data_IF_373199598951
#
_entry.id   IF_373199598951
#
_cell.length_a   1.000
_cell.length_b   1.000
_cell.length_c   1.000
_cell.angle_alpha   90.00
_cell.angle_beta   90.00
_cell.angle_gamma   90.00
#
_symmetry.space_group_name_H-M   'P 1'
#
loop_
_entity.id
_entity.type
_entity.pdbx_description
1 polymer ?
#
# COMPACT_ATOMS: atom_id res chain seq x y z
N UNK A 1 30.32 25.36 -1.59
CA UNK A 1 29.66 24.30 -1.19
C UNK A 1 30.57 22.65 -1.15
N UNK A 2 30.53 21.78 -0.22
CA UNK A 2 31.34 20.68 0.29
C UNK A 2 30.58 19.61 -0.23
N UNK A 3 30.87 19.04 -0.95
CA UNK A 3 30.17 17.88 -1.45
C UNK A 3 31.29 16.53 -0.69
N UNK A 4 30.88 15.84 0.02
CA UNK A 4 31.17 14.60 0.01
C UNK A 4 31.43 13.22 -1.11
N UNK A 5 32.11 13.08 -1.39
CA UNK A 5 32.53 11.82 -2.54
C UNK A 5 32.72 11.00 -1.92
N UNK A 6 32.16 9.23 -2.94
CA UNK A 6 33.18 8.10 -1.84
C UNK A 6 32.41 7.45 -1.02
N UNK A 7 30.90 7.61 -0.09
CA UNK A 7 30.21 7.23 0.73
C UNK A 7 29.73 5.85 0.00
N UNK A 8 30.28 4.86 0.44
CA UNK A 8 29.73 3.35 -0.04
C UNK A 8 28.35 2.88 0.55
N UNK A 9 27.61 2.47 -0.29
CA UNK A 9 26.09 1.83 -0.06
C UNK A 9 26.47 1.04 0.98
N UNK A 10 25.71 0.99 2.75
CA UNK A 10 25.84 0.32 3.38
C UNK A 10 25.05 -1.24 3.09
N UNK A 11 24.42 -1.41 2.11
CA UNK A 11 23.84 -2.32 1.51
C UNK A 11 25.19 -3.13 0.51
N UNK A 12 26.06 -2.43 0.11
CA UNK A 12 27.37 -3.15 -0.47
C UNK A 12 28.22 -3.31 0.83
N UNK A 13 28.38 -3.47 1.69
CA UNK A 13 29.11 -3.36 2.95
C UNK A 13 29.49 -5.31 3.06
N UNK A 14 30.26 -6.02 3.06
CA UNK A 14 30.48 -7.16 3.22
C UNK A 14 30.76 -7.69 4.67
N UNK A 15 30.47 -6.67 5.68
CA UNK A 15 30.74 -7.06 7.09
C UNK A 15 29.77 -7.14 7.61
N UNK A 16 28.95 -8.49 8.06
CA UNK A 16 28.48 -9.01 9.38
C UNK A 16 26.92 -8.34 9.74
N UNK A 17 26.20 -7.33 8.84
CA UNK A 17 25.10 -7.04 9.35
C UNK A 17 24.22 -7.39 7.51
N UNK A 18 24.30 -8.43 7.52
CA UNK A 18 23.39 -9.20 7.01
C UNK A 18 21.94 -9.03 7.32
N UNK A 19 21.49 -7.48 7.96
CA UNK A 19 20.36 -7.48 8.58
C UNK A 19 19.07 -7.39 7.43
N UNK A 20 18.54 -8.89 7.70
CA UNK A 20 18.21 -9.56 6.39
C UNK A 20 16.71 -8.95 6.30
N UNK A 21 17.06 -7.89 5.09
CA UNK A 21 15.65 -8.01 4.49
C UNK A 21 14.90 -9.23 4.20
N UNK A 22 13.53 -9.30 4.14
CA UNK A 22 12.60 -10.37 3.99
C UNK A 22 13.09 -10.92 2.41
N UNK A 23 12.77 -12.40 2.20
CA UNK A 23 12.99 -12.54 0.94
C UNK A 23 12.65 -11.93 -0.30
N UNK A 24 11.44 -11.19 -0.11
CA UNK A 24 10.71 -10.54 -0.71
C UNK A 24 10.83 -9.23 -0.66
N UNK A 25 12.03 -8.95 -0.47
CA UNK A 25 12.73 -7.13 -0.21
C UNK A 25 14.00 -7.01 -0.82
N UNK A 26 14.39 -5.76 -0.95
CA UNK A 26 15.70 -5.32 -1.78
C UNK A 26 16.36 -4.25 -0.31
N UNK A 27 17.60 -4.01 -0.12
CA UNK A 27 18.22 -3.54 0.57
C UNK A 27 18.21 -2.24 -0.37
N UNK A 28 17.81 -0.74 0.07
CA UNK A 28 17.83 0.81 -0.45
C UNK A 28 18.55 1.56 0.96
N UNK A 29 19.22 2.00 0.49
CA UNK A 29 20.01 3.29 1.07
C UNK A 29 19.09 4.70 1.26
N UNK A 30 18.94 4.65 3.05
CA UNK A 30 18.28 5.45 3.55
C UNK A 30 18.75 7.08 4.06
N UNK A 31 19.93 7.28 3.38
CA UNK A 31 20.93 8.44 3.78
C UNK A 31 21.87 7.88 4.67
N UNK A 32 22.54 8.79 4.91
CA UNK A 32 23.88 8.96 5.52
C UNK A 32 24.25 7.86 6.77
N UNK A 33 24.85 6.73 6.16
CA UNK A 33 24.56 4.92 7.13
C UNK A 33 23.66 4.76 7.73
N UNK A 34 21.73 4.97 6.85
CA UNK A 34 21.00 4.34 6.98
C UNK A 34 20.21 3.35 6.11
N UNK A 35 19.77 2.80 6.29
CA UNK A 35 18.99 1.32 4.89
C UNK A 35 17.92 1.26 5.65
N UNK A 36 17.22 0.74 4.37
CA UNK A 36 15.61 0.69 4.33
C UNK A 36 15.50 -0.55 3.33
N UNK A 37 14.38 -1.67 4.12
CA UNK A 37 14.33 -2.64 3.12
C UNK A 37 12.71 -2.30 2.21
N UNK A 38 12.92 -2.32 0.68
CA UNK A 38 11.67 -2.16 -0.32
C UNK A 38 11.13 -3.58 -0.30
N UNK A 39 9.68 -3.64 0.00
CA UNK A 39 9.27 -4.89 -1.11
C UNK A 39 9.68 -4.70 -2.48
N UNK A 40 9.70 -5.75 -3.23
CA UNK A 40 10.22 -6.03 -4.52
C UNK A 40 8.45 -6.39 -4.81
N UNK A 41 8.45 -5.87 -6.36
CA UNK A 41 7.04 -6.23 -7.00
C UNK A 41 7.09 -7.85 -7.63
N UNK A 42 5.76 -7.88 -7.02
CA UNK A 42 4.65 -7.12 -6.66
C UNK A 42 4.05 -7.70 -5.24
N UNK A 43 5.08 -7.59 -4.08
CA UNK A 43 5.02 -8.15 -2.62
C UNK A 43 4.96 -6.68 -2.54
N UNK A 44 4.25 -6.62 -0.99
CA UNK A 44 3.68 -4.97 -0.56
C UNK A 44 3.21 -5.73 0.94
N UNK A 45 3.30 -4.44 1.75
CA UNK A 45 2.70 -4.88 3.44
C UNK A 45 3.81 -5.03 4.19
N UNK A 46 3.22 -5.28 5.36
CA UNK A 46 4.58 -5.88 6.75
C UNK A 46 5.30 -7.10 6.50
N UNK A 47 6.52 -6.73 6.18
CA UNK A 47 7.26 -7.88 5.88
C UNK A 47 7.42 -8.79 4.21
N UNK A 48 6.89 -7.60 3.56
CA UNK A 48 6.70 -8.11 2.36
C UNK A 48 5.83 -9.72 1.83
N UNK A 49 5.31 -9.96 3.01
CA UNK A 49 4.31 -11.50 2.64
C UNK A 49 3.18 -11.24 1.93
N UNK A 50 2.32 -10.15 1.58
CA UNK A 50 1.20 -10.28 0.42
C UNK A 50 1.96 -9.69 -0.65
N UNK A 51 1.59 -10.73 -1.47
CA UNK A 51 1.63 -10.82 -3.23
C UNK A 51 0.45 -10.62 -3.99
N UNK A 52 0.46 -9.43 -4.76
CA UNK A 52 -0.76 -9.00 -5.60
C UNK A 52 -1.23 -7.50 -5.45
N UNK A 53 -2.70 -6.90 -6.33
CA UNK A 53 -3.12 -6.20 -6.14
C UNK A 53 -4.52 -6.03 -5.05
N UNK A 54 -4.57 -4.79 -4.18
CA UNK A 54 -5.82 -4.78 -3.95
C UNK A 54 -6.77 -4.85 -4.93
N UNK A 55 -7.84 -5.46 -5.22
CA UNK A 55 -8.91 -5.59 -6.21
C UNK A 55 -9.89 -4.69 -5.87
N UNK A 56 -9.52 -2.92 -6.30
CA UNK A 56 -10.08 -1.91 -6.12
C UNK A 56 -11.42 -1.90 -6.70
N UNK A 57 -11.51 -2.43 -7.97
CA UNK A 57 -12.72 -1.96 -8.32
C UNK A 57 -14.05 -3.23 -7.92
N UNK A 58 -13.46 -4.47 -7.30
CA UNK A 58 -14.50 -5.13 -6.74
C UNK A 58 -15.09 -4.63 -5.90
N UNK A 59 -14.18 -4.27 -4.95
CA UNK A 59 -14.56 -3.38 -3.71
C UNK A 59 -15.58 -2.56 -3.77
N UNK A 60 -14.64 -1.33 -4.85
CA UNK A 60 -15.35 -0.14 -5.15
C UNK A 60 -16.83 -0.65 -5.66
N UNK A 61 -17.28 -1.79 -6.36
CA UNK A 61 -18.32 -1.47 -7.18
C UNK A 61 -19.56 -2.43 -6.19
N UNK A 62 -18.91 -3.51 -5.21
CA UNK A 62 -19.95 -3.85 -4.13
C UNK A 62 -20.17 -2.37 -3.44
N UNK A 63 -19.24 -2.03 -2.50
CA UNK A 63 -19.76 -0.77 -2.16
C UNK A 63 -20.66 -0.18 -2.62
N UNK A 64 -20.57 0.96 -3.75
CA UNK A 64 -21.68 1.19 -4.85
C UNK A 64 -22.65 0.50 -4.85
N UNK A 65 -22.69 -0.45 -5.55
CA UNK A 65 -24.31 -0.97 -5.78
C UNK A 65 -24.85 -1.14 -4.62
N UNK A 66 -24.09 -1.67 -3.55
CA UNK A 66 -25.18 -1.47 -1.87
C UNK A 66 -25.56 -0.31 -1.85
N UNK A 67 -24.73 0.74 -1.75
CA UNK A 67 -25.48 1.92 -1.43
C UNK A 67 -26.19 3.06 -2.21
N UNK A 68 -25.78 2.26 -3.67
CA UNK A 68 -27.53 2.64 -4.87
C UNK A 68 -28.85 1.74 -4.40
N UNK A 69 -28.91 0.51 -4.01
CA UNK A 69 -29.52 -0.07 -3.80
C UNK A 69 -30.17 0.19 -2.15
N UNK A 70 -29.44 0.59 -1.41
CA UNK A 70 -30.19 1.19 -0.24
C UNK A 70 -30.74 2.72 -0.68
N UNK A 71 -30.02 3.69 -1.32
CA UNK A 71 -30.84 4.29 -1.48
C UNK A 71 -32.09 5.11 -2.57
N UNK A 72 -31.98 3.84 -3.46
CA UNK A 72 -33.64 3.41 -4.18
C UNK A 72 -34.18 2.89 -3.23
N UNK A 73 -34.01 2.02 -2.48
CA UNK A 73 -34.92 1.60 -1.48
C UNK A 73 -35.73 2.37 -0.27
N UNK A 74 -34.54 3.29 -0.16
CA UNK A 74 -35.36 4.95 0.64
C UNK A 74 -35.94 5.57 0.08
N UNK A 75 -35.58 5.81 -1.46
CA UNK A 75 -36.04 6.94 -1.77
C UNK A 75 -37.51 6.04 -2.20
N UNK A 76 -37.59 4.76 -2.53
CA UNK A 76 -38.92 3.82 -2.57
C UNK A 76 -39.87 4.33 -1.31
N UNK A 77 -39.36 3.70 -0.43
CA UNK A 77 -40.00 3.42 0.90
C UNK A 77 -40.50 4.55 1.46
N UNK A 78 -39.55 6.06 1.81
CA UNK A 78 -39.35 6.94 2.85
C UNK A 78 -39.65 7.99 1.57
N UNK A 79 -38.98 8.64 0.79
CA UNK A 79 -39.43 9.87 0.03
C UNK A 79 -40.45 9.58 -0.96
N UNK A 80 -41.02 8.65 -1.73
CA UNK A 80 -42.32 8.16 -2.72
C UNK A 80 -43.52 8.66 -1.70
N UNK A 81 -43.07 8.32 -0.29
CA UNK A 81 -44.77 8.00 0.76
C UNK A 81 -44.60 9.75 1.21
N UNK A 82 -43.85 10.43 1.29
CA UNK A 82 -43.70 11.74 1.91
C UNK A 82 -44.50 13.04 0.74
N UNK A 83 -44.42 12.03 -0.52
CA UNK A 83 -45.48 13.35 -1.22
C UNK A 83 -46.96 13.24 -1.09
N UNK A 84 -47.56 13.09 0.30
CA UNK A 84 -48.73 13.36 -0.02
C UNK A 84 -49.18 14.55 1.25
N UNK A 85 -49.42 15.89 0.84
CA UNK A 85 -51.00 16.43 0.89
C UNK A 85 -51.71 16.22 -0.10
#
# INVERSE_FOLDING_TARGET
SRLCQGQRSPCNSSGELAWPCPENAACAPDGPGLIQCLCSSPFHGYKCLREGTFPVLLFCGILGAVTLALALLLWGTQRRKAKTP
#
